data_IF_976329846712
#
_entry.id   IF_976329846712
#
_cell.length_a   1.000
_cell.length_b   1.000
_cell.length_c   1.000
_cell.angle_alpha   90.00
_cell.angle_beta   90.00
_cell.angle_gamma   90.00
#
_symmetry.space_group_name_H-M   'P 1'
#
loop_
_entity.id
_entity.type
_entity.pdbx_description
1 polymer ?
#
# COMPACT_ATOMS: atom_id res chain seq x y z
N UNK A 1 -9.41 -7.36 -27.17
CA UNK A 1 -10.24 -8.96 -28.62
C UNK A 1 -9.21 -10.20 -27.83
N UNK A 2 -10.30 -11.04 -27.91
CA UNK A 2 -9.29 -12.16 -28.05
C UNK A 2 -8.90 -12.82 -29.78
N UNK A 3 -7.81 -13.54 -30.11
CA UNK A 3 -7.44 -13.65 -30.92
C UNK A 3 -7.43 -15.42 -31.15
N UNK A 4 -7.79 -15.98 -32.14
CA UNK A 4 -8.25 -17.34 -32.56
C UNK A 4 -6.88 -17.50 -33.28
N UNK A 5 -6.32 -18.67 -33.37
CA UNK A 5 -5.02 -19.11 -33.68
C UNK A 5 -5.85 -20.40 -34.62
N UNK A 6 -6.03 -20.41 -36.09
CA UNK A 6 -6.22 -21.90 -36.22
C UNK A 6 -5.20 -22.43 -36.86
N UNK A 7 -5.28 -23.94 -36.02
CA UNK A 7 -4.11 -25.37 -36.31
C UNK A 7 -4.67 -26.08 -37.63
N UNK A 8 -3.74 -25.97 -38.85
CA UNK A 8 -3.95 -27.15 -40.07
C UNK A 8 -3.85 -28.57 -39.16
N UNK A 9 -4.79 -29.46 -39.50
CA UNK A 9 -5.07 -30.93 -38.61
C UNK A 9 -4.95 -31.33 -40.22
N UNK A 10 -4.27 -32.94 -40.28
CA UNK A 10 -4.34 -33.57 -40.76
C UNK A 10 -5.30 -34.68 -40.99
N UNK A 11 -6.65 -35.25 -41.81
CA UNK A 11 -6.99 -36.28 -41.30
C UNK A 11 -6.50 -37.85 -41.05
N UNK A 12 -6.94 -38.87 -40.03
CA UNK A 12 -6.53 -39.59 -40.04
C UNK A 12 -7.53 -40.80 -40.33
N UNK A 13 -7.16 -41.53 -41.50
CA UNK A 13 -8.32 -42.07 -42.25
C UNK A 13 -8.98 -43.36 -41.18
N UNK A 14 -9.98 -43.23 -40.96
CA UNK A 14 -10.73 -43.92 -40.13
C UNK A 14 -10.66 -43.63 -38.41
N UNK A 15 -11.95 -42.90 -38.07
CA UNK A 15 -12.17 -42.85 -36.64
C UNK A 15 -11.87 -41.27 -36.05
N UNK A 16 -12.49 -40.58 -36.07
CA UNK A 16 -12.21 -39.18 -35.02
C UNK A 16 -10.92 -38.57 -35.34
N UNK A 17 -11.00 -37.31 -35.86
CA UNK A 17 -9.40 -36.67 -36.00
C UNK A 17 -9.74 -35.21 -34.45
N UNK A 18 -8.96 -35.54 -33.88
CA UNK A 18 -8.91 -34.52 -32.90
C UNK A 18 -7.93 -33.33 -33.62
N UNK A 19 -8.64 -32.25 -33.15
CA UNK A 19 -7.95 -31.16 -33.61
C UNK A 19 -8.00 -29.99 -32.00
N UNK A 20 -7.01 -29.71 -31.93
CA UNK A 20 -6.78 -28.34 -30.72
C UNK A 20 -6.69 -27.53 -31.44
N UNK A 21 -7.96 -26.71 -30.89
CA UNK A 21 -8.02 -25.06 -31.29
C UNK A 21 -7.90 -24.23 -29.79
N UNK A 22 -6.56 -23.76 -29.54
CA UNK A 22 -6.40 -22.78 -28.90
C UNK A 22 -7.11 -21.16 -29.02
N UNK A 23 -7.40 -20.61 -28.07
CA UNK A 23 -8.05 -19.42 -27.59
C UNK A 23 -7.84 -18.67 -26.39
N UNK A 24 -6.98 -17.27 -26.80
CA UNK A 24 -6.48 -16.60 -25.60
C UNK A 24 -7.39 -14.95 -25.79
N UNK A 25 -7.55 -15.00 -24.71
CA UNK A 25 -8.89 -13.84 -24.19
C UNK A 25 -6.89 -12.83 -23.49
N UNK A 26 -7.55 -11.53 -24.22
CA UNK A 26 -6.55 -10.59 -23.96
C UNK A 26 -7.46 -9.32 -23.16
N UNK A 27 -8.16 -9.17 -22.78
CA UNK A 27 -9.16 -8.52 -21.88
C UNK A 27 -9.87 -9.28 -21.26
N UNK A 28 -10.02 -8.37 -19.75
CA UNK A 28 -11.09 -8.85 -18.38
C UNK A 28 -12.75 -8.99 -19.48
N UNK A 29 -13.42 -9.98 -19.33
CA UNK A 29 -14.72 -10.39 -19.81
C UNK A 29 -15.47 -11.58 -19.93
N UNK A 30 -16.86 -11.69 -20.23
CA UNK A 30 -16.86 -13.31 -20.83
C UNK A 30 -17.64 -13.12 -22.44
N UNK A 31 -16.57 -13.86 -22.83
CA UNK A 31 -16.71 -14.52 -24.28
C UNK A 31 -17.42 -15.71 -24.87
N UNK A 32 -18.43 -15.75 -25.21
CA UNK A 32 -18.90 -16.75 -25.71
C UNK A 32 -18.27 -17.35 -27.56
N UNK A 33 -17.29 -17.79 -27.52
CA UNK A 33 -16.56 -18.43 -28.74
C UNK A 33 -17.17 -19.20 -29.47
N UNK A 34 -18.14 -19.41 -31.03
CA UNK A 34 -18.83 -20.18 -31.87
C UNK A 34 -17.42 -21.01 -32.26
N UNK A 35 -17.15 -22.51 -32.19
CA UNK A 35 -15.64 -23.22 -32.82
C UNK A 35 -16.57 -23.46 -34.40
N UNK A 36 -15.92 -23.46 -35.33
CA UNK A 36 -16.46 -24.27 -36.87
C UNK A 36 -15.60 -24.95 -36.92
N UNK A 37 -15.41 -25.96 -37.83
CA UNK A 37 -14.82 -26.76 -38.45
C UNK A 37 -15.21 -27.46 -39.68
N UNK A 38 -14.21 -27.28 -41.03
CA UNK A 38 -14.90 -27.68 -42.08
C UNK A 38 -13.70 -28.54 -42.78
N UNK A 39 -14.00 -29.84 -43.03
CA UNK A 39 -12.95 -30.90 -43.58
C UNK A 39 -13.50 -30.69 -44.94
N UNK A 40 -12.00 -30.71 -46.22
CA UNK A 40 -12.30 -30.90 -47.19
C UNK A 40 -12.08 -31.92 -47.45
N UNK A 41 -12.88 -33.18 -48.19
CA UNK A 41 -12.29 -34.58 -48.65
C UNK A 41 -12.58 -34.16 -50.12
N UNK A 42 -11.31 -34.07 -51.24
CA UNK A 42 -10.70 -34.43 -52.65
C UNK A 42 -12.24 -33.68 -53.40
N UNK A 43 -13.58 -33.41 -52.78
CA UNK A 43 -14.55 -33.17 -53.95
C UNK A 43 -15.62 -32.56 -53.19
N UNK A 44 -15.34 -32.83 -51.87
CA UNK A 44 -16.77 -32.13 -50.81
C UNK A 44 -16.04 -31.63 -50.24
N UNK A 45 -16.72 -30.02 -49.61
CA UNK A 45 -16.71 -29.34 -47.97
C UNK A 45 -17.66 -29.95 -47.54
N UNK A 46 -17.45 -30.66 -46.28
CA UNK A 46 -18.66 -31.00 -45.49
C UNK A 46 -17.94 -30.76 -43.64
N UNK A 47 -19.08 -29.62 -43.71
CA UNK A 47 -18.95 -28.92 -42.55
C UNK A 47 -19.50 -29.62 -41.48
N UNK A 48 -18.45 -29.57 -40.82
CA UNK A 48 -18.50 -30.51 -39.38
C UNK A 48 -19.01 -29.32 -38.35
N UNK A 49 -20.11 -30.16 -37.15
CA UNK A 49 -20.65 -29.75 -36.02
C UNK A 49 -19.57 -29.97 -35.23
N UNK A 50 -18.83 -29.36 -34.52
CA UNK A 50 -17.17 -29.73 -33.75
C UNK A 50 -18.66 -29.81 -32.14
N UNK A 51 -18.39 -30.16 -31.40
CA UNK A 51 -19.36 -30.91 -29.85
C UNK A 51 -17.88 -30.88 -29.04
N UNK A 52 -18.22 -29.78 -27.99
CA UNK A 52 -19.44 -28.72 -27.79
C UNK A 52 -19.24 -28.04 -29.61
N UNK A 53 -20.42 -27.17 -29.27
CA UNK A 53 -20.64 -26.36 -30.86
C UNK A 53 -19.89 -24.72 -30.08
N UNK A 54 -19.88 -23.76 -28.71
CA UNK A 54 -19.09 -23.29 -27.85
C UNK A 54 -18.50 -23.04 -27.00
N UNK A 55 -17.21 -22.50 -26.77
CA UNK A 55 -16.66 -22.20 -25.41
C UNK A 55 -16.51 -20.99 -25.45
N UNK A 56 -17.02 -21.04 -23.69
CA UNK A 56 -17.01 -20.00 -23.45
C UNK A 56 -15.82 -19.84 -22.35
N UNK A 57 -14.93 -18.25 -22.25
CA UNK A 57 -13.98 -17.89 -21.85
C UNK A 57 -14.39 -16.71 -21.19
N UNK A 58 -14.07 -16.94 -19.58
CA UNK A 58 -14.01 -15.82 -18.77
C UNK A 58 -12.58 -15.21 -18.23
N UNK A 59 -12.51 -14.10 -19.06
CA UNK A 59 -11.54 -13.01 -18.38
C UNK A 59 -11.70 -12.79 -17.33
N UNK A 60 -11.56 -12.91 -15.85
CA UNK A 60 -11.73 -12.37 -14.93
C UNK A 60 -11.03 -11.49 -14.69
N UNK A 61 -11.37 -10.37 -14.49
CA UNK A 61 -10.58 -9.12 -13.46
C UNK A 61 -10.13 -9.67 -12.75
N UNK A 62 -8.68 -9.52 -12.39
CA UNK A 62 -7.57 -9.79 -11.07
C UNK A 62 -8.17 -8.75 -9.76
N UNK A 63 -8.26 -9.36 -9.07
CA UNK A 63 -8.34 -8.84 -7.29
C UNK A 63 -7.64 -7.79 -7.02
N UNK A 64 -7.35 -6.49 -6.92
CA UNK A 64 -6.43 -5.70 -6.08
C UNK A 64 -6.06 -6.38 -5.08
N UNK A 65 -4.36 -6.34 -4.87
CA UNK A 65 -3.76 -7.53 -3.87
C UNK A 65 -2.52 -5.95 -3.71
N UNK A 66 -1.71 -6.44 -2.30
CA UNK A 66 -1.10 -5.76 -1.96
C UNK A 66 -0.08 -6.21 -1.04
N UNK A 67 1.45 -5.42 -1.41
CA UNK A 67 2.62 -6.53 -1.13
C UNK A 67 3.25 -5.43 -0.34
N UNK A 68 4.36 -6.53 0.52
CA UNK A 68 5.54 -5.77 1.47
C UNK A 68 6.95 -6.13 1.19
N UNK A 69 8.00 -5.70 1.37
CA UNK A 69 9.68 -5.27 0.81
C UNK A 69 10.21 -5.08 1.99
N UNK A 70 11.54 -5.71 2.12
CA UNK A 70 12.25 -5.33 2.86
C UNK A 70 12.15 -5.05 4.58
N UNK A 71 11.14 -6.08 4.58
CA UNK A 71 9.88 -5.50 5.73
C UNK A 71 9.39 -7.01 6.72
N UNK A 72 8.62 -6.75 7.74
CA UNK A 72 7.70 -7.38 8.47
C UNK A 72 6.41 -6.92 8.41
N UNK A 73 5.31 -7.80 8.84
CA UNK A 73 3.84 -7.57 9.16
C UNK A 73 3.64 -8.20 9.81
N UNK A 74 2.83 -7.60 10.65
CA UNK A 74 2.46 -8.01 12.23
C UNK A 74 0.82 -7.38 12.21
N UNK A 75 -0.07 -8.54 12.49
CA UNK A 75 -1.27 -7.74 12.41
C UNK A 75 -2.25 -8.73 13.79
N UNK A 76 -2.82 -7.87 14.44
CA UNK A 76 -3.52 -8.91 15.22
C UNK A 76 -5.57 -9.33 14.27
N UNK A 77 -5.11 -10.19 13.85
CA UNK A 77 -6.07 -10.40 12.49
C UNK A 77 -5.14 -11.59 11.44
N UNK A 78 -6.31 -11.53 10.82
CA UNK A 78 -5.78 -12.67 9.42
C UNK A 78 -5.70 -11.64 8.31
N UNK A 79 -4.45 -11.72 7.46
CA UNK A 79 -4.13 -11.14 6.49
C UNK A 79 -4.51 -11.98 4.98
N UNK A 80 -5.03 -11.13 4.29
CA UNK A 80 -5.46 -11.52 2.66
C UNK A 80 -4.67 -10.52 1.59
N UNK A 81 -3.62 -11.04 0.90
CA UNK A 81 -3.67 -10.31 -0.25
C UNK A 81 -3.64 -11.19 -1.27
N UNK A 82 -4.81 -11.28 -2.60
CA UNK A 82 -4.59 -12.52 -3.61
C UNK A 82 -3.96 -12.41 -4.68
N UNK A 83 -2.39 -12.70 -4.20
CA UNK A 83 -1.22 -12.68 -4.79
C UNK A 83 -1.47 -13.26 -7.02
N UNK A 84 -1.32 -12.48 -7.76
CA UNK A 84 -2.00 -13.33 -9.41
C UNK A 84 -0.37 -14.00 -9.68
N UNK A 85 -0.62 -15.38 -10.17
CA UNK A 85 0.48 -16.11 -10.23
C UNK A 85 1.41 -15.51 -11.84
N UNK A 86 1.29 -14.69 -11.91
CA UNK A 86 2.21 -13.64 -13.28
C UNK A 86 2.35 -12.61 -12.65
N UNK A 87 2.13 -12.45 -11.17
CA UNK A 87 2.97 -11.26 -10.44
C UNK A 87 4.15 -11.56 -10.81
N UNK A 88 5.00 -9.80 -11.25
CA UNK A 88 6.43 -9.70 -11.58
C UNK A 88 6.96 -10.53 -9.95
N UNK A 89 6.59 -10.06 -8.77
CA UNK A 89 7.20 -10.84 -7.71
C UNK A 89 6.34 -11.40 -7.06
N UNK A 90 5.61 -12.61 -6.98
CA UNK A 90 4.90 -13.80 -6.93
C UNK A 90 4.84 -14.28 -5.21
N UNK A 91 5.54 -12.97 -4.06
CA UNK A 91 5.48 -13.07 -2.90
C UNK A 91 4.92 -12.11 -2.26
N UNK A 92 4.35 -12.54 -0.87
CA UNK A 92 3.76 -11.35 -0.30
C UNK A 92 4.53 -10.39 0.69
N UNK A 93 5.58 -11.04 0.76
CA UNK A 93 6.76 -10.33 1.85
C UNK A 93 8.12 -10.37 0.68
N UNK A 94 8.60 -9.54 0.07
CA UNK A 94 9.38 -9.19 -0.80
C UNK A 94 11.07 -8.92 -0.31
N UNK A 95 11.35 -10.02 0.70
CA UNK A 95 13.02 -9.65 1.48
C UNK A 95 13.42 -11.38 1.05
N UNK A 96 14.83 -11.50 1.39
CA UNK A 96 14.86 -12.87 1.89
C UNK A 96 14.58 -13.57 2.93
N UNK A 97 14.28 -12.47 3.76
CA UNK A 97 13.88 -12.74 5.06
C UNK A 97 13.09 -11.98 5.64
N UNK A 98 11.33 -12.43 5.39
CA UNK A 98 10.11 -11.80 5.69
C UNK A 98 10.00 -12.58 6.68
N UNK A 99 9.02 -11.74 7.67
CA UNK A 99 8.26 -12.45 9.04
C UNK A 99 6.58 -11.64 8.99
N UNK A 100 5.74 -12.68 8.85
CA UNK A 100 4.34 -12.19 9.04
C UNK A 100 4.00 -12.80 10.31
N UNK A 101 4.18 -12.01 11.52
CA UNK A 101 2.97 -11.93 12.54
C UNK A 101 1.46 -12.10 12.35
N UNK A 102 0.90 -13.18 12.80
CA UNK A 102 -0.79 -12.75 12.49
C UNK A 102 -1.47 -13.17 13.98
N UNK A 103 -2.48 -13.07 14.89
CA UNK A 103 -3.36 -13.35 15.63
C UNK A 103 -4.38 -13.38 15.30
N UNK A 104 -4.93 -14.77 14.68
CA UNK A 104 -5.92 -15.25 14.04
C UNK A 104 -6.40 -16.97 13.87
N UNK A 105 -7.74 -17.10 13.98
CA UNK A 105 -8.40 -18.60 13.16
C UNK A 105 -7.83 -18.95 12.34
N UNK A 106 -8.03 -18.07 11.59
CA UNK A 106 -7.66 -18.15 10.11
C UNK A 106 -6.64 -17.78 9.35
N UNK A 107 -5.95 -18.62 8.93
CA UNK A 107 -4.61 -18.68 8.39
C UNK A 107 -4.71 -17.70 7.21
N UNK A 108 -3.43 -16.88 7.23
CA UNK A 108 -2.96 -15.86 6.17
C UNK A 108 -3.30 -16.53 4.43
N UNK A 109 -4.31 -15.88 3.52
CA UNK A 109 -4.56 -16.22 2.72
C UNK A 109 -4.23 -15.16 1.63
N UNK A 110 -3.49 -15.94 0.07
CA UNK A 110 -2.19 -15.08 -0.76
C UNK A 110 -2.85 -15.72 -2.09
N UNK A 111 -3.71 -16.81 -2.12
CA UNK A 111 -4.01 -18.01 -3.42
C UNK A 111 -4.61 -16.21 -4.19
N UNK A 112 -4.23 -16.25 -5.74
CA UNK A 112 -4.08 -17.98 -6.00
C UNK A 112 -2.56 -18.57 -6.26
N UNK A 113 -1.67 -17.39 -5.83
CA UNK A 113 -0.42 -17.79 -5.69
C UNK A 113 0.36 -16.95 -4.52
N UNK A 114 1.66 -16.75 -4.52
CA UNK A 114 2.08 -15.99 -3.38
C UNK A 114 2.33 -16.65 -2.07
N UNK A 115 3.80 -16.48 -1.59
CA UNK A 115 4.61 -16.80 -0.27
C UNK A 115 4.76 -15.70 0.57
N UNK A 116 4.91 -15.52 1.89
CA UNK A 116 5.67 -14.58 2.53
C UNK A 116 6.98 -14.26 2.07
N UNK A 117 8.01 -15.18 1.47
CA UNK A 117 9.06 -14.79 1.09
C UNK A 117 9.75 -16.29 0.71
N UNK A 118 11.00 -16.29 0.12
CA UNK A 118 11.80 -17.27 0.22
C UNK A 118 12.40 -17.73 1.17
N UNK A 119 13.10 -17.38 2.46
CA UNK A 119 13.19 -18.40 3.21
C UNK A 119 12.78 -17.46 4.85
N UNK A 120 11.28 -16.51 4.69
CA UNK A 120 10.53 -16.20 5.73
C UNK A 120 9.61 -16.95 6.85
N UNK A 121 9.21 -16.24 7.86
CA UNK A 121 8.56 -17.40 8.93
C UNK A 121 6.94 -16.54 8.71
N UNK A 122 5.79 -17.78 9.03
CA UNK A 122 4.97 -17.54 9.40
C UNK A 122 4.25 -17.75 10.16
N UNK A 123 4.29 -16.96 11.49
CA UNK A 123 3.96 -17.10 12.72
C UNK A 123 2.83 -16.90 13.25
N UNK A 124 1.82 -17.58 14.00
CA UNK A 124 0.59 -17.38 14.65
C UNK A 124 1.23 -17.29 15.90
N UNK A 125 0.92 -16.20 16.33
CA UNK A 125 1.27 -15.45 17.70
C UNK A 125 0.30 -15.10 18.04
N UNK A 126 -0.05 -14.70 19.31
CA UNK A 126 -0.49 -13.64 20.20
C UNK A 126 0.21 -12.31 19.67
N UNK A 127 -0.54 -11.46 19.40
CA UNK A 127 -0.13 -9.73 19.55
C UNK A 127 -0.72 -9.43 20.42
N UNK A 128 -0.55 -8.78 21.63
CA UNK A 128 -0.57 -8.34 22.39
C UNK A 128 -1.72 -7.07 22.28
N UNK A 129 -2.96 -7.59 22.65
CA UNK A 129 -4.29 -6.84 22.14
C UNK A 129 -4.77 -5.46 22.64
N UNK A 130 -3.46 -4.02 23.02
CA UNK A 130 -3.92 -3.10 23.75
C UNK A 130 -2.39 -2.04 23.66
N UNK A 131 -2.91 -0.90 23.70
CA UNK A 131 -1.61 0.02 22.66
C UNK A 131 -0.39 0.23 23.77
N UNK A 132 0.55 -0.35 23.30
CA UNK A 132 2.31 0.04 23.24
C UNK A 132 2.32 1.18 22.51
N UNK A 133 1.31 1.69 21.60
CA UNK A 133 1.03 2.77 20.88
C UNK A 133 -0.21 3.44 20.47
N UNK A 134 -0.72 4.54 20.69
CA UNK A 134 -1.74 5.18 20.81
C UNK A 134 -1.48 6.55 20.43
N UNK A 135 -2.05 7.66 20.05
CA UNK A 135 -2.18 9.24 20.02
C UNK A 135 -1.64 9.55 21.51
N UNK A 136 -2.57 9.42 22.14
CA UNK A 136 -2.30 9.54 23.61
C UNK A 136 -1.08 9.43 24.00
N UNK A 137 -0.50 8.70 23.51
CA UNK A 137 0.88 7.56 24.01
C UNK A 137 1.39 8.92 23.90
N UNK A 138 1.87 8.97 22.09
CA UNK A 138 3.10 9.91 21.35
C UNK A 138 2.63 11.47 22.20
N UNK A 139 1.77 11.81 22.53
CA UNK A 139 1.18 13.00 22.07
C UNK A 139 1.18 13.30 24.04
N UNK A 140 0.58 12.79 24.83
CA UNK A 140 0.20 13.14 26.10
C UNK A 140 1.28 13.16 27.18
N UNK A 141 1.72 11.56 26.78
CA UNK A 141 2.58 10.64 27.46
C UNK A 141 4.09 11.02 27.46
N UNK A 142 4.23 10.95 26.27
CA UNK A 142 6.02 10.79 25.61
C UNK A 142 6.38 11.96 25.41
N UNK A 143 5.49 12.96 24.07
CA UNK A 143 5.95 14.08 23.75
C UNK A 143 6.62 14.91 24.91
N UNK A 144 7.93 15.53 25.29
CA UNK A 144 8.14 16.22 26.14
C UNK A 144 7.77 17.33 26.97
N UNK A 145 7.53 18.11 27.79
CA UNK A 145 6.65 19.11 27.91
C UNK A 145 7.11 20.44 27.33
N UNK A 146 8.57 20.53 27.38
CA UNK A 146 9.33 21.63 26.74
C UNK A 146 9.25 21.13 25.08
N UNK A 147 8.56 20.57 24.12
CA UNK A 147 8.41 20.69 22.85
C UNK A 147 6.97 20.94 22.93
N UNK A 148 5.99 21.51 23.39
CA UNK A 148 4.78 21.68 24.06
C UNK A 148 4.58 23.01 24.11
N UNK A 149 5.91 23.39 24.68
CA UNK A 149 6.05 24.95 24.70
C UNK A 149 6.07 25.78 23.72
N UNK A 150 5.08 27.41 23.99
CA UNK A 150 4.75 28.30 23.11
C UNK A 150 5.87 28.65 22.02
N UNK A 151 6.34 27.95 21.07
CA UNK A 151 7.70 28.48 20.20
C UNK A 151 8.32 27.12 20.02
N UNK A 152 7.89 26.59 20.40
CA UNK A 152 8.74 25.26 20.11
C UNK A 152 7.76 24.02 19.30
N UNK A 153 6.33 24.24 19.59
CA UNK A 153 5.24 23.53 18.29
C UNK A 153 5.10 24.50 17.57
N UNK A 154 4.83 24.01 16.86
CA UNK A 154 3.97 24.99 15.06
C UNK A 154 2.56 24.19 15.43
N UNK A 155 1.37 25.67 15.64
CA UNK A 155 -0.02 25.38 15.34
C UNK A 155 -0.42 25.01 13.96
N UNK A 156 -0.98 24.19 13.52
CA UNK A 156 -1.59 24.35 11.94
C UNK A 156 -3.56 25.01 12.62
N UNK A 157 -3.54 26.05 12.01
CA UNK A 157 -4.63 26.37 12.29
C UNK A 157 -6.00 26.79 11.43
N UNK A 158 -5.54 26.30 10.50
CA UNK A 158 -6.20 25.72 9.03
C UNK A 158 -6.50 24.47 8.79
N UNK A 159 -7.86 23.86 8.17
CA UNK A 159 -8.34 22.40 7.84
C UNK A 159 -7.93 22.13 6.49
N UNK A 160 -6.85 23.02 5.82
CA UNK A 160 -6.12 23.12 4.33
C UNK A 160 -5.08 23.50 4.38
N UNK A 161 -4.13 22.91 4.09
CA UNK A 161 -2.63 23.54 4.39
C UNK A 161 -1.90 22.49 3.10
N UNK A 162 -1.29 23.42 2.07
CA UNK A 162 -0.16 22.97 1.35
C UNK A 162 0.80 22.55 2.47
N UNK A 163 1.34 21.60 1.83
CA UNK A 163 2.41 20.48 2.82
C UNK A 163 3.45 21.31 2.77
N UNK A 164 3.90 22.28 1.49
CA UNK A 164 5.33 22.35 1.51
C UNK A 164 5.80 23.50 2.59
N UNK A 165 4.21 24.29 3.02
CA UNK A 165 4.36 25.06 4.52
C UNK A 165 4.52 24.13 5.72
N UNK A 166 5.19 22.91 5.80
CA UNK A 166 5.13 21.95 6.85
C UNK A 166 6.83 22.39 6.66
N UNK A 167 7.58 22.67 5.83
CA UNK A 167 9.10 23.24 5.67
C UNK A 167 9.12 24.75 6.13
N UNK A 168 8.34 25.67 6.06
CA UNK A 168 9.03 26.81 6.27
C UNK A 168 8.17 27.87 6.97
N UNK A 169 6.74 26.96 7.73
CA UNK A 169 6.01 27.50 9.10
C UNK A 169 6.67 27.67 10.20
N UNK A 170 6.31 29.10 10.74
CA UNK A 170 7.20 29.20 12.13
C UNK A 170 5.27 29.30 13.39
N UNK A 171 5.41 29.49 13.98
CA UNK A 171 4.58 29.91 14.82
C UNK A 171 4.52 31.64 15.07
N UNK A 172 3.30 32.12 14.74
CA UNK A 172 3.25 33.33 14.57
C UNK A 172 3.48 34.64 15.70
N UNK A 173 5.01 35.21 15.49
CA UNK A 173 5.27 35.84 16.90
C UNK A 173 7.13 35.45 17.09
N UNK A 174 7.41 34.05 16.34
CA UNK A 174 8.67 33.94 16.41
C UNK A 174 8.82 33.59 15.14
N UNK A 175 10.35 33.80 14.66
CA UNK A 175 10.82 33.59 13.29
C UNK A 175 10.45 32.08 12.63
N UNK A 176 10.52 31.69 11.30
CA UNK A 176 10.52 30.56 10.72
C UNK A 176 10.72 29.01 11.54
N UNK A 177 10.28 28.76 11.40
CA UNK A 177 9.87 27.02 11.56
C UNK A 177 11.01 26.27 12.85
N UNK A 178 10.41 26.67 14.54
CA UNK A 178 11.81 26.75 14.99
C UNK A 178 11.61 24.91 15.35
N UNK A 179 13.00 24.59 15.10
CA UNK A 179 13.52 23.47 14.95
C UNK A 179 14.04 23.20 16.84
N UNK A 180 13.09 22.35 17.17
CA UNK A 180 13.56 22.01 18.80
C UNK A 180 13.94 20.66 18.83
N UNK A 181 15.18 20.16 19.34
CA UNK A 181 15.54 19.01 19.89
C UNK A 181 15.88 18.40 18.39
N UNK A 182 16.51 19.24 17.23
CA UNK A 182 16.43 18.71 15.80
C UNK A 182 14.95 17.92 15.28
N UNK A 183 13.56 18.61 15.67
CA UNK A 183 12.35 18.23 14.59
C UNK A 183 11.63 19.78 14.72
N UNK A 184 11.04 19.74 13.26
CA UNK A 184 9.97 21.07 13.17
C UNK A 184 8.69 19.89 13.90
N UNK A 185 8.14 20.16 15.08
CA UNK A 185 6.72 19.79 15.42
C UNK A 185 5.85 20.85 15.22
N UNK A 186 4.65 20.02 14.55
CA UNK A 186 3.07 20.47 14.24
C UNK A 186 2.36 19.64 15.01
N UNK A 187 1.03 20.26 15.45
CA UNK A 187 -0.08 20.33 16.14
C UNK A 187 -0.97 20.61 15.80
N UNK A 188 -2.53 20.05 15.49
CA UNK A 188 -3.69 20.21 14.75
C UNK A 188 -4.52 19.90 15.88
N UNK A 189 -5.53 20.50 15.91
CA UNK A 189 -6.96 20.14 17.15
C UNK A 189 -8.06 20.49 15.87
N UNK A 190 -8.62 19.13 15.99
CA UNK A 190 -10.09 19.13 14.77
C UNK A 190 -11.17 19.84 15.52
N UNK A 191 -11.42 19.79 16.53
CA UNK A 191 -11.69 20.77 17.49
C UNK A 191 -12.40 22.25 17.57
N UNK A 192 -11.13 22.39 17.26
CA UNK A 192 -10.73 24.12 17.33
C UNK A 192 -10.53 24.21 15.89
N UNK A 193 -10.03 23.85 14.76
CA UNK A 193 -9.97 24.35 13.21
C UNK A 193 -10.57 23.22 12.73
N UNK A 194 -11.17 22.01 12.62
CA UNK A 194 -12.05 21.35 11.88
C UNK A 194 -11.71 20.02 11.84
N UNK A 195 -13.07 19.80 11.15
CA UNK A 195 -12.90 18.30 11.61
C UNK A 195 -11.74 17.39 10.77
N UNK A 196 -11.39 17.48 9.87
CA UNK A 196 -10.46 17.16 8.89
C UNK A 196 -9.15 18.04 8.40
N UNK A 197 -8.01 17.33 8.70
CA UNK A 197 -7.66 18.23 8.06
C UNK A 197 -6.71 17.83 6.35
N UNK A 198 -6.07 18.66 5.68
CA UNK A 198 -6.08 18.24 4.66
C UNK A 198 -4.85 18.69 3.60
N UNK A 199 -3.68 18.01 3.54
CA UNK A 199 -2.29 18.34 2.91
C UNK A 199 -2.37 18.33 1.59
N UNK A 200 -2.21 19.10 0.77
CA UNK A 200 -2.63 19.87 -0.34
C UNK A 200 -0.83 19.75 -1.00
N UNK A 201 -0.86 19.35 -2.20
CA UNK A 201 0.38 19.57 -3.00
C UNK A 201 1.80 18.62 -2.21
N UNK A 202 3.09 18.60 -3.48
CA UNK A 202 4.25 17.71 -2.77
C UNK A 202 4.65 18.18 -2.16
N UNK A 203 4.92 17.73 -0.56
CA UNK A 203 6.16 17.76 0.12
C UNK A 203 7.49 17.20 -0.35
N UNK A 204 8.22 17.90 -0.49
CA UNK A 204 9.84 17.45 -0.81
C UNK A 204 10.63 17.70 0.36
N UNK A 205 11.18 17.00 1.52
CA UNK A 205 12.11 17.37 2.69
C UNK A 205 13.45 17.34 2.34
N UNK A 206 14.11 18.34 2.18
CA UNK A 206 15.39 18.77 1.85
C UNK A 206 16.57 18.96 3.40
N UNK A 207 17.91 18.95 3.14
CA UNK A 207 18.42 19.48 4.10
C UNK A 207 18.16 18.83 5.59
N UNK A 208 18.25 17.53 5.50
CA UNK A 208 18.17 17.13 6.90
C UNK A 208 17.06 17.33 7.74
N UNK A 209 16.10 18.17 7.13
CA UNK A 209 14.63 19.02 7.98
C UNK A 209 14.12 17.17 8.94
N UNK A 210 13.65 16.86 9.75
CA UNK A 210 12.73 15.99 10.16
C UNK A 210 11.26 16.99 10.97
N UNK A 211 10.16 16.38 10.48
CA UNK A 211 9.15 16.77 10.49
C UNK A 211 8.25 16.09 11.39
N UNK A 212 7.54 16.45 12.08
CA UNK A 212 6.71 15.25 13.16
C UNK A 212 5.34 16.19 13.32
N UNK A 213 4.05 15.49 12.69
CA UNK A 213 2.43 15.92 12.91
C UNK A 213 2.21 15.74 13.73
N UNK A 214 1.53 16.22 14.82
CA UNK A 214 0.13 15.48 15.96
C UNK A 214 -1.22 16.18 14.99
N UNK A 215 -1.95 15.18 15.28
CA UNK A 215 -3.38 15.41 14.31
C UNK A 215 -4.45 14.70 15.77
N UNK A 216 -4.89 15.71 16.30
CA UNK A 216 -5.49 15.48 17.40
C UNK A 216 -7.34 15.73 17.15
N UNK A 217 -8.23 14.65 17.55
CA UNK A 217 -9.63 15.17 17.07
C UNK A 217 -9.94 15.28 15.66
N UNK A 218 -9.14 14.72 14.80
CA UNK A 218 -8.94 14.70 13.44
C UNK A 218 -8.55 13.93 12.71
N UNK A 219 -9.08 13.53 11.66
CA UNK A 219 -8.45 12.75 10.38
C UNK A 219 -7.55 13.56 9.25
N UNK A 220 -6.98 13.03 8.65
CA UNK A 220 -5.67 13.61 7.29
C UNK A 220 -5.98 13.07 6.24
N UNK A 221 -6.12 13.96 5.30
CA UNK A 221 -6.35 13.42 4.02
C UNK A 221 -4.61 13.74 3.45
N UNK A 222 -4.25 13.33 2.88
CA UNK A 222 -3.01 13.40 1.90
C UNK A 222 -3.33 13.86 0.40
N UNK A 223 -3.18 14.83 -0.27
CA UNK A 223 -3.64 15.25 -1.52
C UNK A 223 -2.51 15.19 -1.88
N UNK A 224 -0.94 14.86 -2.14
CA UNK A 224 0.04 15.05 -2.80
C UNK A 224 1.50 14.10 -2.01
N UNK A 225 2.41 13.73 -2.66
CA UNK A 225 3.61 13.27 -2.52
C UNK A 225 4.20 13.25 -1.42
N UNK A 226 4.74 12.95 -0.54
CA UNK A 226 5.73 12.96 0.29
C UNK A 226 7.05 12.62 0.65
N UNK A 227 8.12 12.91 -0.46
CA UNK A 227 9.25 12.45 -0.11
C UNK A 227 10.56 13.36 0.74
N UNK A 228 11.17 12.25 1.12
CA UNK A 228 12.41 12.45 2.10
C UNK A 228 14.09 12.51 1.30
N UNK A 229 13.89 13.79 0.18
CA UNK A 229 15.21 13.68 -0.45
C UNK A 229 17.09 13.79 -0.19
N UNK A 230 16.71 13.90 1.22
CA UNK A 230 17.96 12.92 1.78
C UNK A 230 17.94 12.00 2.35
N UNK A 231 18.03 10.86 2.32
CA UNK A 231 17.87 9.25 3.01
C UNK A 231 19.00 9.69 3.94
N UNK A 232 18.07 9.49 5.04
CA UNK A 232 18.09 9.10 6.59
C UNK A 232 18.90 10.45 7.21
N UNK A 233 18.49 11.56 6.81
CA UNK A 233 18.95 12.51 7.30
C UNK A 233 17.70 13.61 7.45
N UNK A 234 16.92 13.58 6.23
CA UNK A 234 15.20 13.63 6.44
C UNK A 234 14.25 12.69 6.90
N UNK A 235 13.10 13.05 7.36
CA UNK A 235 12.40 12.13 8.04
C UNK A 235 10.77 13.11 8.22
N UNK A 236 9.65 12.02 7.89
CA UNK A 236 8.59 12.29 8.10
C UNK A 236 7.76 11.44 9.10
N UNK A 237 7.28 12.04 10.10
CA UNK A 237 5.99 11.33 10.89
C UNK A 237 4.83 11.58 11.26
N UNK A 238 3.82 11.19 11.33
CA UNK A 238 2.42 11.48 11.04
C UNK A 238 1.67 10.46 12.25
N UNK A 239 1.21 11.01 13.07
CA UNK A 239 0.67 11.09 14.10
C UNK A 239 -1.00 11.67 14.49
N UNK A 240 -1.93 10.67 14.43
CA UNK A 240 -3.28 11.11 14.03
C UNK A 240 -4.22 10.35 14.64
N UNK A 241 -4.94 10.78 15.46
CA UNK A 241 -5.90 10.44 16.16
C UNK A 241 -7.11 9.58 15.67
N UNK A 242 -7.37 10.23 14.45
CA UNK A 242 -8.81 9.70 13.26
C UNK A 242 -7.09 9.20 12.31
N UNK A 243 -8.53 9.60 11.38
CA UNK A 243 -8.22 8.22 10.27
C UNK A 243 -7.21 8.70 9.62
N UNK A 244 -6.42 8.20 8.53
CA UNK A 244 -5.37 8.82 7.43
C UNK A 244 -5.89 8.40 6.37
N UNK A 245 -6.00 9.42 5.45
CA UNK A 245 -6.41 8.99 4.05
C UNK A 245 -5.54 9.72 2.83
N UNK A 246 -4.78 8.59 2.20
CA UNK A 246 -4.28 8.92 1.00
C UNK A 246 -4.99 9.24 -0.30
N UNK A 247 -4.90 10.10 -1.21
CA UNK A 247 -6.27 10.11 -2.09
C UNK A 247 -5.43 9.43 -2.89
N UNK A 248 -6.62 9.06 -3.55
CA UNK A 248 -6.12 7.87 -5.36
C UNK A 248 -5.27 8.58 -5.99
N UNK A 249 -5.07 10.10 -6.14
CA UNK A 249 -3.98 10.85 -7.13
C UNK A 249 -2.55 11.14 -6.58
N UNK A 250 -2.37 10.53 -5.62
CA UNK A 250 -1.23 9.72 -4.78
C UNK A 250 -0.49 8.78 -5.41
N UNK A 251 -0.12 8.48 -6.65
CA UNK A 251 0.10 7.51 -7.05
C UNK A 251 1.18 7.82 -7.94
N UNK A 252 2.03 6.55 -8.69
CA UNK A 252 3.08 6.40 -9.40
C UNK A 252 3.10 5.25 -10.43
N UNK A 253 4.46 5.50 -11.28
CA UNK A 253 4.57 3.61 -11.63
C UNK A 253 5.36 3.14 -11.20
N UNK A 254 4.98 1.82 -11.14
CA UNK A 254 6.07 0.72 -10.34
C UNK A 254 7.49 0.92 -10.88
N UNK A 255 8.52 2.47 -10.58
CA UNK A 255 9.54 2.89 -11.01
C UNK A 255 10.68 2.34 -9.76
N UNK A 256 10.11 2.63 -8.93
CA UNK A 256 10.89 2.00 -7.70
C UNK A 256 10.93 3.59 -6.42
N UNK A 257 10.43 4.89 -7.01
CA UNK A 257 10.38 5.74 -5.96
C UNK A 257 8.99 5.83 -5.28
N UNK A 258 9.33 5.85 -4.13
CA UNK A 258 7.95 5.92 -3.09
C UNK A 258 7.41 7.21 -3.37
N UNK A 259 5.76 7.03 -3.06
CA UNK A 259 5.13 8.28 -3.20
C UNK A 259 5.49 9.26 -2.14
N UNK A 260 5.02 8.06 -0.83
CA UNK A 260 5.09 8.63 0.71
C UNK A 260 6.79 8.16 0.87
N UNK A 261 7.50 9.15 2.15
CA UNK A 261 7.97 8.04 2.63
C UNK A 261 8.21 9.02 4.09
N UNK A 262 8.09 8.04 4.88
CA UNK A 262 8.32 8.28 6.19
C UNK A 262 7.16 7.18 6.99
N UNK A 263 7.29 7.74 8.39
CA UNK A 263 6.35 6.97 9.48
C UNK A 263 4.87 7.47 9.88
N UNK A 264 4.26 6.45 9.52
CA UNK A 264 2.42 7.39 9.38
C UNK A 264 2.13 6.06 10.36
N UNK A 265 1.06 6.94 11.36
CA UNK A 265 0.54 5.89 12.86
C UNK A 265 -0.65 7.34 12.85
N UNK A 266 -1.38 5.62 12.83
CA UNK A 266 -3.02 6.45 13.10
C UNK A 266 -3.81 5.17 14.35
N UNK A 267 -4.24 5.93 15.10
CA UNK A 267 -5.50 4.98 16.08
C UNK A 267 -7.13 4.14 15.46
N UNK A 268 -6.93 5.19 14.16
CA UNK A 268 -7.98 4.77 13.06
C UNK A 268 -7.84 4.07 12.22
N UNK A 269 -8.49 4.20 10.78
CA UNK A 269 -8.11 2.91 9.62
C UNK A 269 -7.16 4.08 8.95
N UNK A 270 -5.94 3.14 8.18
CA UNK A 270 -5.24 3.80 6.78
C UNK A 270 -6.09 3.64 5.82
N UNK A 271 -6.29 4.56 4.54
CA UNK A 271 -7.15 4.01 3.69
C UNK A 271 -6.11 4.50 2.29
N UNK A 272 -6.46 3.75 1.27
CA UNK A 272 -5.37 4.41 -0.03
C UNK A 272 -5.92 4.84 -0.91
N UNK A 273 -7.32 5.04 -0.68
CA UNK A 273 -8.42 5.83 -1.87
C UNK A 273 -8.11 5.39 -2.95
N UNK A 274 -9.52 5.48 -3.50
CA UNK A 274 -10.08 4.87 -4.92
C UNK A 274 -10.70 5.63 -5.79
N UNK A 275 -10.79 5.82 -6.89
CA UNK A 275 -10.98 6.71 -7.87
C UNK A 275 -12.48 6.02 -7.88
N UNK A 276 -13.34 6.76 -8.03
CA UNK A 276 -15.03 5.75 -8.44
C UNK A 276 -15.10 5.61 -9.68
N UNK A 277 -14.13 5.97 -11.37
CA UNK A 277 -14.39 6.27 -12.53
C UNK A 277 -13.25 5.87 -12.85
N UNK A 278 -12.37 4.72 -12.91
CA UNK A 278 -11.25 4.53 -13.58
C UNK A 278 -10.55 3.61 -13.02
N UNK A 279 -9.18 3.81 -13.00
CA UNK A 279 -8.19 2.91 -13.20
C UNK A 279 -6.99 3.56 -11.73
N UNK A 280 -6.69 3.32 -10.67
CA UNK A 280 -5.88 3.87 -9.91
C UNK A 280 -3.84 3.52 -10.11
N UNK A 281 -3.47 4.49 -9.71
CA UNK A 281 -1.70 4.34 -9.72
C UNK A 281 -1.39 3.63 -8.46
N UNK A 282 -0.36 2.85 -8.58
CA UNK A 282 0.17 2.55 -7.29
C UNK A 282 0.24 3.53 -6.18
N UNK A 283 0.24 3.13 -5.39
CA UNK A 283 0.98 3.36 -3.92
C UNK A 283 1.88 2.76 -3.63
N UNK A 284 2.95 3.60 -3.50
CA UNK A 284 4.21 3.16 -2.81
C UNK A 284 4.17 3.77 -1.67
N UNK A 285 4.67 3.27 -0.68
CA UNK A 285 4.98 4.08 1.17
C UNK A 285 6.15 3.40 1.19
N UNK A 286 7.30 3.92 1.51
CA UNK A 286 8.60 3.47 2.04
C UNK A 286 8.65 4.06 3.52
N UNK A 287 8.43 3.13 4.44
CA UNK A 287 8.96 3.90 5.83
C UNK A 287 8.13 2.84 6.96
N UNK A 288 7.03 2.79 7.79
CA UNK A 288 6.30 2.20 8.35
C UNK A 288 4.94 2.88 8.54
N UNK A 289 4.03 2.23 8.19
CA UNK A 289 2.33 2.28 8.33
C UNK A 289 1.82 1.59 10.07
N UNK A 290 1.15 2.47 10.30
CA UNK A 290 0.45 1.45 11.72
C UNK A 290 -0.71 1.76 11.27
N UNK A 291 -1.53 1.03 11.86
CA UNK A 291 -3.11 1.57 11.68
C UNK A 291 -3.81 0.50 12.49
N UNK A 292 -4.83 0.83 13.17
CA UNK A 292 -5.89 -0.05 13.91
C UNK A 292 -6.63 -0.66 12.87
N UNK A 293 -6.80 -0.21 11.77
CA UNK A 293 -7.37 -0.88 10.47
C UNK A 293 -6.62 -0.26 9.40
N UNK A 294 -7.03 -1.27 8.23
CA UNK A 294 -6.28 -1.06 7.03
C UNK A 294 -7.66 -1.11 5.97
N UNK A 295 -7.37 -0.02 5.17
CA UNK A 295 -8.80 0.00 4.01
C UNK A 295 -7.52 -0.09 2.85
N UNK A 296 -7.54 -1.04 2.08
CA UNK A 296 -6.37 -0.82 0.63
C UNK A 296 -7.13 -1.10 0.22
N UNK A 297 -7.59 -0.46 -1.55
CA UNK A 297 -8.71 -0.54 -2.32
C UNK A 297 -8.35 0.09 -3.95
N UNK A 298 -7.26 0.26 -3.86
CA UNK A 298 -6.43 0.41 -5.14
C UNK A 298 -6.65 -0.58 -6.38
N UNK A 299 -7.45 0.04 -7.28
CA UNK A 299 -7.45 -1.05 -8.55
C UNK A 299 -6.74 -0.67 -9.66
N UNK A 300 -5.55 -0.89 -10.12
CA UNK A 300 -4.85 -1.20 -10.98
C UNK A 300 -5.66 -1.45 -12.70
N UNK A 301 -5.30 -0.80 -13.52
CA UNK A 301 -5.91 -1.63 -14.98
C UNK A 301 -5.18 -1.03 -16.57
N UNK A 302 -5.72 -1.44 -17.13
CA UNK A 302 -5.35 -0.77 -18.51
C UNK A 302 -4.99 0.57 -18.60
N UNK A 303 -4.69 1.36 -17.68
CA UNK A 303 -4.72 2.88 -17.99
C UNK A 303 -2.96 2.59 -19.09
N UNK A 304 -3.15 3.92 -19.75
CA UNK A 304 -2.09 3.83 -20.88
C UNK A 304 -0.46 4.08 -20.36
N UNK A 305 -0.59 3.49 -19.29
CA UNK A 305 1.48 3.26 -18.86
C UNK A 305 1.30 1.60 -18.76
N UNK A 306 0.43 0.53 -18.94
CA UNK A 306 0.21 -0.79 -18.79
C UNK A 306 0.36 -1.72 -17.57
N UNK A 307 0.02 -0.66 -16.74
CA UNK A 307 -0.06 -1.40 -15.45
C UNK A 307 -1.09 -1.76 -14.71
N UNK A 308 -1.06 -3.41 -14.41
CA UNK A 308 -2.24 -3.56 -14.15
C UNK A 308 -1.98 -4.78 -13.06
N UNK A 309 -3.52 -4.89 -12.65
CA UNK A 309 -3.33 -5.71 -11.12
C UNK A 309 -2.44 -7.29 -11.18
N UNK A 310 -2.82 -7.88 -12.31
CA UNK A 310 -1.75 -9.28 -12.39
C UNK A 310 -0.48 -9.24 -12.54
N UNK A 311 0.23 -7.82 -12.45
CA UNK A 311 1.64 -7.63 -12.49
C UNK A 311 2.24 -7.23 -10.79
N UNK A 312 1.68 -6.09 -10.74
CA UNK A 312 1.68 -5.30 -9.89
C UNK A 312 0.69 -5.33 -8.99
N UNK A 313 1.37 -5.05 -7.35
CA UNK A 313 0.00 -4.72 -6.64
C UNK A 313 -0.30 -3.13 -6.28
N UNK A 314 -1.44 -3.13 -6.02
CA UNK A 314 -1.82 -1.79 -5.48
C UNK A 314 -1.54 -0.95 -4.67
N UNK A 315 -1.14 -1.25 -3.50
CA UNK A 315 0.07 -0.86 -2.70
C UNK A 315 1.11 -1.58 -2.42
N UNK A 316 2.07 -0.89 -2.56
CA UNK A 316 3.41 -1.60 -2.34
C UNK A 316 3.81 -0.58 -1.11
N UNK A 317 4.46 -1.14 0.05
CA UNK A 317 5.27 -0.85 1.47
C UNK A 317 6.45 -1.68 1.43
N UNK A 318 7.20 -0.84 1.36
CA UNK A 318 8.99 -0.99 1.35
C UNK A 318 9.14 -0.21 2.93
N UNK A 319 9.85 -1.44 3.49
CA UNK A 319 10.24 -0.48 4.69
C UNK A 319 11.28 0.41 4.55
N UNK A 320 11.55 1.50 5.23
CA UNK A 320 13.07 2.74 4.98
C UNK A 320 13.25 2.49 6.62
N UNK A 321 14.62 1.74 6.86
CA UNK A 321 14.80 1.82 7.86
C UNK A 321 15.72 2.90 8.53
N UNK A 322 16.05 3.88 7.46
CA UNK A 322 16.47 4.66 7.75
C UNK A 322 15.38 5.94 8.14
N UNK A 323 14.38 5.56 7.96
CA UNK A 323 13.29 6.58 8.73
C UNK A 323 12.95 5.99 10.18
N UNK A 324 13.16 5.08 10.53
CA UNK A 324 12.89 4.44 11.90
C UNK A 324 14.45 4.96 12.60
N UNK A 325 15.41 4.83 11.91
CA UNK A 325 16.78 5.40 12.58
C UNK A 325 16.07 7.04 13.16
N UNK A 326 15.93 7.75 11.82
CA UNK A 326 15.60 9.34 12.06
C UNK A 326 14.29 9.39 13.03
N UNK A 327 13.38 8.04 13.86
CA UNK A 327 11.93 8.45 14.71
C UNK A 327 12.60 9.25 15.96
N UNK A 328 11.94 9.73 16.53
CA UNK A 328 12.67 11.15 17.46
C UNK A 328 13.06 9.99 18.69
N UNK A 329 13.77 9.88 19.58
CA UNK A 329 14.14 9.52 20.66
C UNK A 329 13.15 9.28 21.50
N UNK A 330 12.64 10.87 21.88
CA UNK A 330 11.69 11.00 22.95
C UNK A 330 10.24 10.24 22.64
N UNK A 331 10.19 10.19 21.58
CA UNK A 331 9.24 9.43 21.41
C UNK A 331 9.34 7.60 21.75
N UNK A 332 10.24 7.13 21.14
CA UNK A 332 10.40 5.73 21.75
C UNK A 332 9.68 4.88 22.81
N UNK A 333 9.43 3.80 22.42
CA UNK A 333 8.94 3.01 23.55
C UNK A 333 9.91 3.00 24.48
N UNK A 334 10.49 2.99 25.94
CA UNK A 334 11.57 2.65 26.48
C UNK A 334 10.95 1.42 26.95
N UNK A 335 11.43 0.15 26.68
CA UNK A 335 11.95 -1.12 27.24
C UNK A 335 12.54 -0.40 28.85
N UNK A 336 11.27 -0.45 29.70
CA UNK A 336 11.99 -0.39 31.62
C UNK A 336 13.29 -1.64 31.98
N UNK A 337 14.18 -1.09 31.82
CA UNK A 337 15.51 -2.20 32.16
C UNK A 337 15.28 -1.69 33.72
N UNK A 338 14.67 -2.89 34.88
CA UNK A 338 15.20 -2.70 36.02
C UNK A 338 16.04 -3.41 36.07
N UNK A 339 17.15 -2.79 36.97
CA UNK A 339 18.30 -3.02 37.06
C UNK A 339 18.46 -3.64 38.91
N UNK A 340 18.29 -4.56 39.78
CA UNK A 340 18.89 -4.73 41.09
C UNK A 340 19.41 -3.73 41.72
N UNK A 341 19.33 -2.71 42.45
CA UNK A 341 20.09 -2.54 43.35
C UNK A 341 20.04 -3.42 44.80
N UNK A 342 21.42 -3.87 44.99
CA UNK A 342 21.53 -4.67 46.13
C UNK A 342 21.71 -3.38 47.21
N UNK A 343 21.74 -4.23 48.28
CA UNK A 343 20.32 -3.37 49.10
C UNK A 343 21.31 -1.95 50.06
#
# INVERSE_FOLDING_TARGET
>A
MADLNPNICSAVVSGESLCSVDISGNLPGTGTYGISASIVDGAATVQCTPYPLTATIAVTDINPWWQVAWGSVITDGSVSSPIPVDAVSPYFITDPVGLLIYSSTTAPSFTPSGTVSSSGAVVNANVSTRPEASFDLFYNKKLPSDVKEAGHINIIDVNSLDATRLTSMGNLGAGTGNVWRGYKTYYYDGDVYGSNLTLNGNLNIFNGVRIVVFIENSSVTINGTIRSNTSGRSSFLLISEGNITVSPTVGGTPDGDPEIEGILYTDGTFSSGHVTTGYDQQLHVRGSVVANQFDLVRNLGTGPLGFTNNRYPGEYFEYGPEQVLAFPPFLRLRTSSWSEVAP
#
